data_IF_147555727582
#
_entry.id   IF_147555727582
#
_cell.length_a   1.000
_cell.length_b   1.000
_cell.length_c   1.000
_cell.angle_alpha   90.00
_cell.angle_beta   90.00
_cell.angle_gamma   90.00
#
_symmetry.space_group_name_H-M   'P 1'
#
loop_
_entity.id
_entity.type
_entity.pdbx_description
1 polymer ?
#
# COMPACT_ATOMS: atom_id res chain seq x y z
N UNK A 1 4.20 59.87 -27.85
CA UNK A 1 2.62 60.77 -28.23
C UNK A 1 1.72 60.34 -29.27
N UNK A 2 0.60 59.57 -29.20
CA UNK A 2 -0.21 59.14 -27.84
C UNK A 2 -0.96 58.26 -28.01
N UNK A 3 -1.52 57.46 -26.99
CA UNK A 3 -2.01 55.91 -26.68
C UNK A 3 -3.48 55.94 -27.46
N UNK A 4 -3.36 54.44 -27.57
CA UNK A 4 -4.75 53.73 -28.54
C UNK A 4 -5.90 52.95 -27.86
N UNK A 5 -7.26 53.36 -28.32
CA UNK A 5 -8.41 52.64 -27.36
C UNK A 5 -8.98 52.73 -28.79
N UNK A 6 -10.29 51.55 -28.23
CA UNK A 6 -10.41 50.43 -27.89
C UNK A 6 -11.60 49.62 -28.78
N UNK A 7 -12.08 48.54 -28.15
CA UNK A 7 -13.29 47.52 -28.32
C UNK A 7 -13.22 46.44 -29.46
N UNK A 8 -13.46 45.81 -30.07
CA UNK A 8 -14.39 44.77 -28.78
C UNK A 8 -13.86 43.52 -28.86
N UNK A 9 -13.60 42.71 -27.94
CA UNK A 9 -13.51 40.79 -28.08
C UNK A 9 -14.47 40.42 -27.40
N UNK A 10 -15.36 39.35 -27.93
CA UNK A 10 -16.40 38.71 -27.27
C UNK A 10 -15.97 37.69 -26.52
N UNK A 11 -15.37 37.50 -25.03
CA UNK A 11 -15.46 36.77 -24.03
C UNK A 11 -16.42 35.27 -23.98
N UNK A 12 -16.91 34.13 -24.19
CA UNK A 12 -17.31 33.03 -23.88
C UNK A 12 -16.93 32.33 -22.46
N UNK A 13 -16.82 32.88 -21.52
CA UNK A 13 -16.62 32.13 -20.48
C UNK A 13 -16.86 31.20 -19.91
N UNK A 14 -16.90 30.47 -20.03
CA UNK A 14 -17.15 28.37 -19.42
C UNK A 14 -16.50 28.13 -18.67
N UNK A 15 -17.24 28.55 -17.41
CA UNK A 15 -16.75 28.14 -15.87
C UNK A 15 -16.69 26.62 -15.77
N UNK A 16 -15.85 26.81 -14.93
CA UNK A 16 -15.65 25.28 -14.56
C UNK A 16 -16.73 24.48 -14.00
N UNK A 17 -16.99 23.21 -14.61
CA UNK A 17 -18.09 22.64 -14.34
C UNK A 17 -18.08 21.93 -12.77
N UNK A 18 -18.62 22.23 -12.23
CA UNK A 18 -18.97 22.21 -10.59
C UNK A 18 -19.23 20.45 -10.36
N UNK A 19 -18.03 19.72 -9.95
CA UNK A 19 -17.89 18.21 -9.54
C UNK A 19 -18.54 18.29 -8.15
N UNK A 20 -20.03 17.56 -8.43
CA UNK A 20 -20.92 17.50 -7.27
C UNK A 20 -20.01 16.33 -5.64
N UNK A 21 -19.90 17.39 -4.84
CA UNK A 21 -19.23 16.45 -3.53
C UNK A 21 -19.12 15.17 -3.63
N UNK A 22 -17.83 14.16 -3.18
CA UNK A 22 -17.91 12.98 -2.57
C UNK A 22 -19.26 12.87 -1.86
N UNK A 23 -19.80 11.62 -2.00
CA UNK A 23 -20.14 11.40 -0.64
C UNK A 23 -19.69 10.98 0.72
N UNK A 24 -20.45 11.61 2.26
CA UNK A 24 -19.77 11.19 3.01
C UNK A 24 -19.63 9.77 3.72
N UNK A 25 -18.72 8.89 3.53
CA UNK A 25 -18.68 7.34 4.44
C UNK A 25 -19.72 7.59 5.08
N UNK A 26 -20.35 6.49 5.59
CA UNK A 26 -21.39 6.51 6.70
C UNK A 26 -20.76 6.39 7.97
N UNK A 27 -21.31 6.91 9.11
CA UNK A 27 -20.40 7.24 10.76
C UNK A 27 -20.46 5.17 11.00
N UNK A 28 -19.45 5.11 11.61
CA UNK A 28 -19.33 3.79 11.96
C UNK A 28 -20.06 3.69 13.18
N UNK A 29 -21.12 2.29 12.98
CA UNK A 29 -21.22 1.64 13.85
C UNK A 29 -20.22 0.28 14.15
N UNK A 30 -19.70 0.33 15.55
CA UNK A 30 -18.87 -0.82 15.97
C UNK A 30 -19.64 -2.35 16.13
N UNK A 31 -20.92 -2.12 16.20
CA UNK A 31 -21.38 -3.24 17.18
C UNK A 31 -21.52 -4.48 16.30
N UNK A 32 -21.80 -4.58 14.53
CA UNK A 32 -22.30 -5.18 13.56
C UNK A 32 -20.54 -6.06 13.40
N UNK A 33 -20.01 -6.50 14.04
CA UNK A 33 -18.43 -6.88 13.53
C UNK A 33 -18.78 -9.08 13.33
N UNK A 34 -19.38 -9.25 14.04
CA UNK A 34 -19.81 -10.50 14.32
C UNK A 34 -20.52 -11.13 13.07
N UNK A 35 -21.24 -10.51 12.56
CA UNK A 35 -22.00 -10.56 11.49
C UNK A 35 -21.79 -10.63 10.12
N UNK A 36 -20.51 -10.03 9.85
CA UNK A 36 -20.27 -9.53 8.31
C UNK A 36 -19.35 -11.11 8.48
N UNK A 37 -18.55 -11.80 9.52
CA UNK A 37 -17.82 -12.87 9.40
C UNK A 37 -18.43 -13.96 8.75
N UNK A 38 -19.54 -14.01 8.54
CA UNK A 38 -20.53 -15.10 8.21
C UNK A 38 -20.38 -14.86 6.33
N UNK A 39 -20.15 -13.87 5.75
CA UNK A 39 -20.59 -14.02 4.35
C UNK A 39 -19.36 -13.27 3.63
N UNK A 40 -18.58 -14.69 2.58
CA UNK A 40 -17.68 -14.03 1.74
C UNK A 40 -17.20 -15.15 1.43
N UNK A 41 -17.75 -16.14 0.36
CA UNK A 41 -17.53 -17.25 -0.66
C UNK A 41 -17.36 -16.47 -2.34
N UNK A 42 -16.32 -17.23 -2.76
CA UNK A 42 -16.01 -17.26 -4.74
C UNK A 42 -16.30 -16.18 -5.32
N UNK A 43 -15.76 -15.77 -6.08
CA UNK A 43 -15.57 -15.79 -7.82
C UNK A 43 -14.46 -15.53 -8.10
N UNK A 44 -13.80 -16.16 -8.94
CA UNK A 44 -12.41 -16.32 -10.30
C UNK A 44 -12.61 -15.39 -11.55
N UNK A 45 -11.97 -14.13 -11.74
CA UNK A 45 -11.53 -13.71 -13.60
C UNK A 45 -10.09 -13.82 -13.78
N UNK A 46 -9.60 -13.79 -14.91
CA UNK A 46 -8.47 -14.24 -15.62
C UNK A 46 -7.86 -13.18 -16.53
N UNK A 47 -6.96 -13.19 -16.77
CA UNK A 47 -5.83 -12.44 -17.72
C UNK A 47 -6.06 -11.00 -17.98
N UNK A 48 -5.24 -10.25 -18.76
CA UNK A 48 -4.51 -10.84 -20.11
C UNK A 48 -2.99 -10.15 -19.85
N UNK A 49 -2.45 -8.86 -20.08
CA UNK A 49 -1.85 -8.11 -21.46
C UNK A 49 -0.47 -8.22 -21.21
N UNK A 50 0.38 -8.01 -22.23
CA UNK A 50 2.02 -8.75 -22.23
C UNK A 50 2.76 -7.54 -23.13
N UNK A 51 3.87 -6.82 -22.85
CA UNK A 51 4.96 -6.53 -23.45
C UNK A 51 6.22 -6.24 -22.90
N UNK A 52 7.25 -5.85 -23.57
CA UNK A 52 8.74 -5.80 -22.95
C UNK A 52 9.30 -4.37 -23.29
N UNK A 53 10.47 -3.48 -22.70
CA UNK A 53 11.21 -2.98 -22.61
C UNK A 53 12.44 -3.38 -22.53
N UNK A 54 13.80 -2.72 -22.83
CA UNK A 54 15.16 -3.46 -22.55
C UNK A 54 15.45 -2.72 -20.95
N UNK A 55 16.74 -3.17 -20.86
CA UNK A 55 17.37 -3.16 -19.60
C UNK A 55 18.44 -1.43 -19.69
N UNK A 56 18.62 -0.92 -18.39
CA UNK A 56 19.90 0.01 -17.80
C UNK A 56 20.98 -0.96 -17.46
N UNK A 57 22.12 -0.44 -16.75
CA UNK A 57 23.43 -1.24 -15.97
C UNK A 57 22.87 -0.13 -14.82
N UNK A 58 23.77 -0.69 -13.59
CA UNK A 58 23.65 -0.49 -11.77
C UNK A 58 25.47 -0.12 -11.95
N UNK A 59 25.03 1.28 -11.15
CA UNK A 59 26.55 1.73 -10.42
C UNK A 59 26.89 1.89 -9.22
N UNK A 60 27.34 1.52 -8.43
CA UNK A 60 27.22 1.18 -7.03
C UNK A 60 27.91 2.14 -5.86
N UNK A 61 27.85 1.60 -4.96
CA UNK A 61 28.56 2.33 -3.48
C UNK A 61 27.69 3.30 -2.97
N UNK A 62 28.06 3.87 -1.84
CA UNK A 62 27.79 3.12 -0.54
C UNK A 62 27.11 3.88 0.59
N UNK A 63 26.29 2.77 1.78
CA UNK A 63 26.42 3.32 3.06
C UNK A 63 24.71 3.94 3.49
N UNK A 64 24.31 3.84 4.51
CA UNK A 64 24.04 3.71 5.97
C UNK A 64 23.09 2.73 5.68
N UNK A 65 22.65 2.10 7.06
CA UNK A 65 23.08 2.18 8.00
C UNK A 65 22.42 0.51 9.27
N UNK A 66 23.19 0.34 10.05
CA UNK A 66 22.59 -0.19 10.97
C UNK A 66 22.36 -0.23 12.01
N UNK A 67 21.68 -0.66 13.34
CA UNK A 67 21.62 -0.35 14.77
C UNK A 67 20.95 -1.64 15.36
N UNK A 68 21.99 -2.71 16.25
CA UNK A 68 21.62 -4.01 17.02
C UNK A 68 22.37 -3.48 18.18
N UNK A 69 22.08 -3.85 19.25
CA UNK A 69 21.95 -4.14 20.77
C UNK A 69 22.62 -5.15 20.90
N UNK A 70 24.27 -5.35 21.40
CA UNK A 70 24.81 -6.65 21.52
C UNK A 70 24.22 -7.23 22.84
N UNK A 71 23.98 -8.69 22.74
CA UNK A 71 23.83 -9.28 23.82
C UNK A 71 24.43 -10.66 24.13
N UNK A 72 25.64 -11.04 24.05
CA UNK A 72 26.56 -12.24 24.53
C UNK A 72 25.96 -12.99 25.47
N UNK A 73 25.75 -14.31 25.07
CA UNK A 73 26.44 -15.26 26.00
C UNK A 73 26.46 -17.04 24.83
N UNK A 74 27.48 -17.73 25.35
CA UNK A 74 28.04 -18.83 25.26
C UNK A 74 28.37 -19.84 25.75
N UNK A 75 27.58 -21.10 25.14
CA UNK A 75 27.72 -22.56 25.66
C UNK A 75 27.58 -23.44 24.66
N UNK A 76 28.35 -24.30 24.06
CA UNK A 76 29.00 -25.34 25.14
C UNK A 76 28.56 -26.83 25.13
N UNK A 77 29.86 -27.82 24.74
CA UNK A 77 29.58 -29.09 24.92
C UNK A 77 29.04 -29.78 23.21
N UNK A 78 29.86 -30.44 23.11
CA UNK A 78 30.09 -32.06 23.27
C UNK A 78 28.86 -33.08 22.81
N UNK A 79 29.27 -34.38 22.58
CA UNK A 79 30.56 -35.19 21.97
C UNK A 79 30.12 -36.42 20.98
N UNK A 80 30.90 -36.38 20.17
CA UNK A 80 31.17 -38.65 19.92
C UNK A 80 29.74 -39.33 19.50
N UNK A 81 30.44 -40.01 18.62
CA UNK A 81 29.93 -41.19 17.86
C UNK A 81 28.96 -42.32 17.83
N UNK A 82 28.24 -43.24 17.32
CA UNK A 82 28.20 -44.36 17.27
C UNK A 82 28.21 -44.87 15.97
N UNK A 83 27.74 -45.90 15.31
CA UNK A 83 27.82 -46.70 14.21
C UNK A 83 26.08 -47.06 14.38
N UNK A 84 25.12 -47.64 13.48
CA UNK A 84 25.91 -49.09 12.52
C UNK A 84 24.71 -49.26 11.45
N UNK A 85 25.52 -49.80 10.23
CA UNK A 85 24.66 -50.76 8.98
C UNK A 85 23.56 -50.32 8.42
N UNK A 86 23.57 -50.70 7.18
CA UNK A 86 22.30 -51.04 6.06
C UNK A 86 21.21 -51.82 6.74
N UNK A 87 20.32 -51.73 6.20
CA UNK A 87 19.20 -52.43 5.64
C UNK A 87 17.58 -51.60 5.02
N UNK A 88 17.34 -51.88 3.96
CA UNK A 88 16.06 -51.88 2.93
C UNK A 88 15.54 -53.03 3.01
N UNK A 89 13.61 -52.68 3.03
CA UNK A 89 12.95 -53.26 2.68
C UNK A 89 12.22 -51.89 2.07
N UNK A 90 11.89 -52.54 0.51
CA UNK A 90 10.34 -51.68 0.03
C UNK A 90 9.33 -51.71 1.11
N UNK A 91 8.44 -50.62 1.44
CA UNK A 91 7.25 -50.42 1.34
C UNK A 91 6.55 -48.43 0.75
N UNK A 92 5.42 -48.80 0.10
CA UNK A 92 4.51 -47.13 0.46
C UNK A 92 5.13 -46.36 -0.45
N UNK A 93 4.85 -46.20 -1.51
CA UNK A 93 4.37 -44.37 -2.04
C UNK A 93 3.55 -43.68 -0.87
N UNK A 94 4.39 -42.76 0.43
CA UNK A 94 3.79 -42.04 0.34
C UNK A 94 4.02 -40.91 -0.31
N UNK A 95 2.77 -40.63 -1.20
CA UNK A 95 2.62 -39.28 -2.12
C UNK A 95 2.46 -38.30 -1.12
N UNK A 96 3.64 -37.58 -1.07
CA UNK A 96 4.09 -36.50 0.23
C UNK A 96 3.65 -35.63 -0.53
N UNK A 97 2.17 -35.50 0.35
CA UNK A 97 1.36 -34.15 0.24
C UNK A 97 2.28 -33.03 0.26
N UNK A 98 2.78 -32.52 -0.78
CA UNK A 98 3.50 -31.09 -0.62
C UNK A 98 2.62 -29.79 -0.15
N UNK A 99 3.24 -29.65 1.10
CA UNK A 99 2.86 -28.31 1.89
C UNK A 99 3.18 -27.28 1.27
N UNK A 100 2.94 -26.46 -0.23
CA UNK A 100 2.99 -25.56 -0.59
C UNK A 100 2.63 -24.72 -0.11
N UNK A 101 3.61 -24.18 0.96
CA UNK A 101 3.77 -22.83 1.82
C UNK A 101 3.60 -21.79 0.95
N UNK A 102 2.80 -21.24 0.31
CA UNK A 102 2.18 -20.05 -0.57
C UNK A 102 3.33 -18.94 -0.74
N UNK A 103 5.04 -19.23 -1.21
CA UNK A 103 5.72 -18.52 -0.71
C UNK A 103 5.76 -17.06 -1.02
N UNK A 104 6.02 -16.00 0.08
CA UNK A 104 5.90 -14.91 -0.26
C UNK A 104 6.87 -13.53 -0.27
N UNK A 105 7.55 -12.88 -0.91
CA UNK A 105 8.40 -11.82 -0.67
C UNK A 105 8.40 -11.75 1.20
N UNK A 106 9.49 -11.63 1.43
CA UNK A 106 9.88 -11.72 3.17
C UNK A 106 10.52 -10.70 3.42
N UNK A 107 11.20 -9.66 2.52
CA UNK A 107 12.22 -8.62 2.26
C UNK A 107 11.51 -7.77 1.56
N UNK A 108 11.96 -6.30 2.06
CA UNK A 108 12.02 -4.98 0.84
C UNK A 108 12.07 -5.39 -0.65
N UNK A 109 14.07 -6.40 -0.97
CA UNK A 109 14.25 -6.35 -1.51
C UNK A 109 13.87 -7.57 -2.80
N UNK A 110 13.25 -8.54 -2.25
CA UNK A 110 12.43 -9.44 -2.81
C UNK A 110 11.02 -8.90 -3.14
N UNK A 111 10.46 -8.19 -2.81
CA UNK A 111 9.20 -7.51 -3.02
C UNK A 111 9.55 -6.21 -4.57
N UNK A 112 10.77 -5.64 -4.69
CA UNK A 112 10.56 -4.83 -5.12
C UNK A 112 11.70 -5.63 -6.55
N UNK A 113 12.28 -7.24 -6.64
CA UNK A 113 12.75 -7.68 -7.57
C UNK A 113 11.45 -8.54 -7.89
N UNK A 114 10.38 -8.85 -7.09
CA UNK A 114 9.13 -8.89 -7.45
C UNK A 114 8.31 -8.39 -8.90
N UNK A 115 8.17 -6.98 -8.27
CA UNK A 115 7.18 -5.88 -8.62
C UNK A 115 8.12 -5.57 -10.13
N UNK A 116 9.74 -5.56 -10.21
CA UNK A 116 10.19 -5.18 -11.35
C UNK A 116 10.05 -6.55 -12.76
N UNK A 117 10.11 -7.45 -11.71
CA UNK A 117 9.77 -8.59 -12.61
C UNK A 117 8.49 -9.03 -13.67
N UNK A 118 7.15 -8.38 -12.66
CA UNK A 118 6.05 -8.01 -13.29
C UNK A 118 5.62 -7.29 -14.21
N UNK A 119 6.30 -5.96 -13.86
CA UNK A 119 6.37 -4.61 -14.70
C UNK A 119 6.73 -5.58 -16.06
N UNK A 120 7.71 -5.79 -15.97
CA UNK A 120 8.87 -6.81 -17.46
C UNK A 120 8.23 -7.25 -18.41
N UNK A 121 7.11 -8.06 -17.45
CA UNK A 121 6.54 -8.69 -17.81
C UNK A 121 4.80 -8.56 -18.68
N UNK A 122 4.76 -6.97 -18.45
CA UNK A 122 3.66 -6.35 -19.07
C UNK A 122 2.73 -6.24 -17.81
N UNK A 123 2.86 -6.92 -16.94
CA UNK A 123 1.69 -7.31 -15.56
C UNK A 123 2.14 -6.45 -14.65
N UNK A 124 0.65 -5.80 -13.51
CA UNK A 124 0.81 -5.53 -12.53
C UNK A 124 0.58 -6.34 -11.18
N UNK A 125 1.86 -6.72 -10.47
CA UNK A 125 2.25 -7.81 -9.62
C UNK A 125 0.73 -8.04 -8.52
N UNK A 126 0.02 -6.87 -8.46
CA UNK A 126 -1.36 -6.91 -7.34
C UNK A 126 -2.32 -8.06 -8.21
N UNK A 127 -2.22 -8.55 -9.21
CA UNK A 127 -3.00 -9.60 -10.10
C UNK A 127 -2.31 -10.44 -9.90
N UNK A 128 -1.36 -11.14 -9.17
CA UNK A 128 -0.41 -12.41 -9.61
C UNK A 128 -0.71 -12.93 -8.32
N UNK A 129 -0.16 -14.14 -8.34
CA UNK A 129 0.24 -14.81 -6.96
C UNK A 129 1.33 -14.59 -6.36
N UNK A 130 1.14 -14.39 -5.13
CA UNK A 130 2.23 -14.00 -4.30
C UNK A 130 3.95 -14.58 -4.12
N UNK A 131 3.87 -16.03 -5.09
CA UNK A 131 4.79 -16.70 -5.53
C UNK A 131 5.16 -16.17 -7.37
N UNK A 132 4.70 -15.72 -7.34
CA UNK A 132 5.29 -14.92 -8.65
C UNK A 132 6.54 -14.54 -8.99
N UNK A 133 7.23 -15.19 -9.80
CA UNK A 133 8.97 -15.20 -10.35
C UNK A 133 9.69 -15.40 -9.09
N UNK A 134 9.46 -16.53 -8.20
CA UNK A 134 9.88 -16.93 -6.87
C UNK A 134 11.62 -16.98 -7.43
N UNK A 135 11.68 -17.37 -8.39
CA UNK A 135 13.51 -18.16 -9.01
C UNK A 135 14.02 -16.53 -9.44
N UNK A 136 13.17 -15.30 -9.72
CA UNK A 136 14.01 -14.27 -9.88
C UNK A 136 14.07 -13.33 -8.80
N UNK A 137 13.19 -13.38 -8.13
CA UNK A 137 13.09 -12.18 -6.98
C UNK A 137 13.79 -13.25 -5.77
N UNK A 138 14.24 -14.51 -5.39
CA UNK A 138 15.23 -15.27 -4.67
C UNK A 138 16.79 -14.83 -5.01
N UNK A 139 17.06 -14.36 -6.33
CA UNK A 139 18.07 -14.36 -6.80
C UNK A 139 19.02 -12.49 -7.60
N UNK A 140 18.13 -11.86 -6.84
CA UNK A 140 17.82 -9.91 -7.14
C UNK A 140 17.94 -9.93 -8.32
N UNK A 141 17.01 -10.40 -9.40
CA UNK A 141 17.05 -10.99 -10.99
C UNK A 141 18.06 -11.08 -11.50
N UNK A 142 19.10 -11.64 -10.73
CA UNK A 142 20.56 -12.97 -11.30
C UNK A 142 20.36 -13.97 -11.83
N UNK A 143 21.14 -14.32 -12.86
CA UNK A 143 21.20 -15.45 -12.97
C UNK A 143 22.14 -16.37 -11.90
N UNK A 144 23.45 -15.36 -11.47
CA UNK A 144 24.16 -16.14 -10.77
C UNK A 144 24.06 -15.88 -9.10
N UNK A 145 24.68 -17.22 -8.09
CA UNK A 145 24.38 -16.68 -6.64
C UNK A 145 25.14 -15.26 -6.22
N UNK A 146 24.69 -14.14 -6.18
CA UNK A 146 25.00 -13.01 -5.37
C UNK A 146 24.09 -12.79 -4.31
N UNK A 147 24.80 -12.00 -3.69
CA UNK A 147 23.41 -11.30 -2.35
C UNK A 147 22.50 -10.47 -3.25
N UNK A 148 21.06 -10.59 -2.10
CA UNK A 148 19.79 -10.12 -2.65
C UNK A 148 20.42 -8.09 -2.48
N UNK A 149 20.90 -7.64 -3.63
CA UNK A 149 21.49 -6.06 -3.57
C UNK A 149 20.32 -5.39 -3.03
N UNK A 150 19.88 -4.52 -2.28
CA UNK A 150 19.23 -3.65 -1.65
C UNK A 150 18.65 -2.41 -2.82
N UNK A 151 17.25 -2.50 -2.89
CA UNK A 151 16.97 -1.40 -4.38
C UNK A 151 17.01 -0.26 -3.09
N UNK A 152 17.69 1.27 -3.85
CA UNK A 152 17.65 2.34 -3.27
C UNK A 152 16.85 2.53 -3.08
N UNK A 153 16.09 4.43 -2.60
CA UNK A 153 14.59 4.73 -2.24
C UNK A 153 14.37 5.28 -4.33
N UNK A 154 15.65 5.80 -4.61
CA UNK A 154 15.53 6.47 -5.93
C UNK A 154 14.87 5.34 -6.80
N UNK A 155 15.21 3.90 -6.60
CA UNK A 155 14.87 2.63 -7.42
C UNK A 155 13.70 2.54 -7.06
N UNK A 156 12.91 2.74 -6.07
CA UNK A 156 11.94 2.33 -5.63
C UNK A 156 11.36 3.34 -6.16
N UNK A 157 10.99 4.92 -6.08
CA UNK A 157 10.27 5.68 -6.41
C UNK A 157 10.86 5.54 -8.64
N UNK A 158 11.21 5.14 -8.90
CA UNK A 158 11.31 4.92 -10.51
C UNK A 158 10.50 3.49 -10.89
N UNK A 159 10.83 2.86 -10.02
CA UNK A 159 9.83 1.45 -10.37
C UNK A 159 8.17 2.05 -10.14
N UNK A 160 7.91 2.90 -8.90
CA UNK A 160 6.45 3.17 -8.52
C UNK A 160 5.90 4.17 -10.15
N UNK A 161 6.87 5.41 -10.36
CA UNK A 161 7.02 5.89 -11.82
C UNK A 161 6.14 4.80 -13.09
N UNK A 162 7.36 4.14 -13.09
CA UNK A 162 7.26 3.16 -14.77
C UNK A 162 6.48 2.14 -14.12
N UNK A 163 5.78 1.77 -12.78
CA UNK A 163 4.10 1.18 -13.00
C UNK A 163 3.12 1.93 -13.16
N UNK A 164 3.15 3.38 -12.50
CA UNK A 164 2.21 4.13 -12.79
C UNK A 164 1.71 4.36 -14.32
N UNK A 165 2.96 4.71 -15.28
CA UNK A 165 3.10 4.84 -16.44
C UNK A 165 2.43 3.52 -17.73
N UNK A 166 2.35 2.07 -17.06
CA UNK A 166 2.18 1.24 -17.56
C UNK A 166 1.01 0.92 -16.91
N UNK A 167 -0.10 1.67 -15.83
CA UNK A 167 -1.08 1.49 -15.57
C UNK A 167 -1.94 2.60 -16.70
N UNK A 168 -1.37 3.91 -16.84
CA UNK A 168 -2.26 4.87 -17.40
C UNK A 168 -2.84 4.64 -18.66
N UNK A 169 -1.74 3.80 -19.65
CA UNK A 169 -1.84 3.31 -20.58
C UNK A 169 -2.50 1.73 -20.68
N UNK A 170 -2.22 1.15 -19.65
CA UNK A 170 -3.07 0.03 -19.50
C UNK A 170 -4.26 -0.29 -18.81
N UNK A 171 -4.72 0.55 -18.65
CA UNK A 171 -6.03 0.04 -17.54
C UNK A 171 -7.22 0.34 -18.53
N UNK A 172 -7.18 0.78 -19.93
CA UNK A 172 -8.30 0.92 -20.77
C UNK A 172 -9.42 1.58 -19.93
N UNK A 173 -10.78 1.03 -19.84
CA UNK A 173 -11.93 1.02 -19.23
C UNK A 173 -11.97 0.37 -17.50
N UNK A 174 -11.31 -0.18 -17.33
CA UNK A 174 -11.10 -0.66 -15.88
C UNK A 174 -10.76 -0.23 -14.97
N UNK A 175 -11.77 -0.48 -13.83
CA UNK A 175 -11.52 -0.06 -12.29
C UNK A 175 -10.06 0.32 -12.27
N UNK A 176 -10.03 1.27 -11.19
CA UNK A 176 -8.25 1.19 -10.78
C UNK A 176 -8.43 2.09 -8.76
N UNK A 177 -8.14 1.37 -8.34
CA UNK A 177 -7.51 1.93 -7.03
C UNK A 177 -6.14 1.82 -6.88
N UNK A 178 -5.59 3.20 -6.35
CA UNK A 178 -4.58 3.54 -6.04
C UNK A 178 -4.45 3.52 -4.61
N UNK A 179 -3.43 2.42 -3.76
CA UNK A 179 -3.07 2.77 -2.24
C UNK A 179 -1.55 3.81 -2.28
N UNK A 180 -1.55 4.81 -1.19
CA UNK A 180 -0.45 5.70 -1.01
C UNK A 180 -0.44 5.68 0.37
N UNK A 181 0.97 5.95 0.42
CA UNK A 181 1.23 5.68 1.80
C UNK A 181 2.67 4.99 2.44
N UNK A 182 2.89 4.46 3.13
CA UNK A 182 4.56 4.07 3.68
C UNK A 182 4.34 2.53 3.71
N UNK A 183 5.35 1.89 4.93
CA UNK A 183 5.46 0.41 4.62
C UNK A 183 4.02 0.13 5.50
N UNK A 184 3.09 -0.09 5.41
CA UNK A 184 1.92 -0.59 6.29
C UNK A 184 1.25 -0.23 4.55
N UNK A 185 1.23 0.48 3.70
CA UNK A 185 0.39 0.44 2.27
C UNK A 185 0.92 -0.82 1.37
N UNK A 186 2.73 -0.66 1.54
CA UNK A 186 3.44 -1.16 0.62
C UNK A 186 3.74 -2.76 1.06
N UNK A 187 3.10 -2.77 2.03
CA UNK A 187 3.04 -4.87 2.74
C UNK A 187 1.40 -5.40 2.83
N UNK A 188 0.54 -4.60 2.06
CA UNK A 188 -0.51 -5.00 2.08
C UNK A 188 -0.72 -6.02 0.98
N UNK A 189 -1.20 -7.61 1.41
CA UNK A 189 -1.13 -8.33 0.86
C UNK A 189 -1.78 -8.97 -0.42
N UNK A 190 -1.28 -8.86 -1.50
CA UNK A 190 -1.93 -8.86 -3.15
C UNK A 190 -3.36 -9.59 -3.06
N UNK A 191 -3.50 -10.73 -2.54
CA UNK A 191 -4.60 -11.77 -2.76
C UNK A 191 -5.61 -11.04 -1.76
N UNK A 192 -5.74 -9.84 -0.36
CA UNK A 192 -6.45 -9.28 0.18
C UNK A 192 -7.44 -7.79 -0.07
N UNK A 193 -6.52 -7.48 -1.53
CA UNK A 193 -7.14 -6.24 -2.58
C UNK A 193 -8.27 -6.77 -2.97
N UNK A 194 -9.77 -6.22 -2.58
CA UNK A 194 -11.14 -5.90 -3.53
C UNK A 194 -10.83 -6.36 -4.59
N UNK A 195 -11.42 -7.42 -5.62
CA UNK A 195 -10.82 -8.11 -6.44
C UNK A 195 -11.97 -7.93 -8.07
N UNK A 196 -12.65 -6.51 -7.94
CA UNK A 196 -13.63 -6.15 -8.89
C UNK A 196 -12.97 -4.84 -9.31
N UNK A 197 -11.85 -4.71 -9.60
CA UNK A 197 -10.85 -3.67 -9.48
C UNK A 197 -9.20 -3.82 -10.24
N UNK A 198 -8.79 -3.31 -10.66
CA UNK A 198 -6.99 -3.09 -10.59
C UNK A 198 -6.01 -2.33 -9.65
N UNK A 199 -5.53 -2.75 -8.70
CA UNK A 199 -4.54 -2.24 -7.54
C UNK A 199 -3.37 -1.82 -7.79
N UNK A 200 -3.40 -0.23 -8.16
CA UNK A 200 -1.67 -0.10 -7.88
C UNK A 200 -1.20 0.86 -6.96
N UNK A 201 0.03 -0.25 -5.99
CA UNK A 201 0.44 0.49 -4.75
C UNK A 201 1.48 1.54 -4.90
N UNK A 202 1.80 2.65 -4.61
CA UNK A 202 1.84 4.23 -4.82
C UNK A 202 2.71 4.28 -3.21
N UNK A 203 3.42 3.20 -2.61
CA UNK A 203 3.80 2.84 -1.28
C UNK A 203 5.27 2.94 -0.85
N UNK A 204 6.14 3.35 -0.22
CA UNK A 204 7.36 2.97 -0.10
C UNK A 204 7.65 2.99 1.74
N UNK A 205 8.57 2.15 1.84
CA UNK A 205 8.55 1.80 3.40
C UNK A 205 9.67 2.72 3.90
N UNK A 206 8.68 3.41 4.72
CA UNK A 206 9.70 4.14 5.99
C UNK A 206 9.24 5.84 5.76
N UNK A 207 8.59 6.04 4.38
CA UNK A 207 8.40 7.48 4.49
C UNK A 207 7.43 7.83 5.23
N UNK A 208 7.46 9.32 5.58
CA UNK A 208 6.75 10.22 6.06
C UNK A 208 5.61 11.24 5.42
N UNK A 209 5.19 11.98 5.57
CA UNK A 209 4.19 12.61 4.95
C UNK A 209 4.75 13.29 4.31
N UNK A 210 6.10 14.19 4.19
CA UNK A 210 6.61 15.15 3.20
C UNK A 210 6.88 14.70 2.24
N UNK A 211 7.27 12.84 2.54
CA UNK A 211 8.38 12.22 1.27
C UNK A 211 6.84 12.02 0.37
N UNK A 212 5.87 11.60 0.96
CA UNK A 212 4.87 10.92 -0.24
C UNK A 212 4.27 12.01 -1.05
N UNK A 213 4.07 13.45 0.02
CA UNK A 213 3.52 14.96 -0.24
C UNK A 213 4.84 14.86 -1.95
N UNK A 214 6.25 14.90 -1.64
CA UNK A 214 6.88 15.09 -2.84
C UNK A 214 6.62 14.38 -4.44
N UNK A 215 6.39 13.09 -3.98
CA UNK A 215 6.21 12.46 -4.97
C UNK A 215 4.24 11.99 -5.73
N UNK A 216 3.68 12.97 -5.61
CA UNK A 216 1.90 12.50 -6.02
C UNK A 216 2.12 13.22 -7.29
N UNK A 217 2.94 13.96 -7.69
CA UNK A 217 3.15 14.01 -9.44
C UNK A 217 3.52 12.53 -10.41
N UNK A 218 4.05 11.56 -9.74
CA UNK A 218 4.54 10.08 -10.62
C UNK A 218 3.50 9.30 -11.02
N UNK A 219 2.32 8.97 -10.14
CA UNK A 219 0.87 8.65 -10.55
C UNK A 219 -0.05 9.51 -11.30
N UNK A 220 0.22 10.96 -11.77
CA UNK A 220 -0.92 12.04 -12.06
C UNK A 220 -1.36 11.88 -12.99
N UNK A 221 -0.49 10.99 -14.06
CA UNK A 221 -1.42 10.46 -15.52
C UNK A 221 -1.91 9.50 -15.45
N UNK A 222 -2.41 8.66 -14.29
CA UNK A 222 -3.58 7.77 -14.19
C UNK A 222 -4.84 7.97 -13.73
N UNK A 223 -5.79 7.15 -14.34
CA UNK A 223 -7.13 7.59 -14.19
C UNK A 223 -7.71 6.72 -12.93
N UNK A 224 -7.53 7.01 -11.50
CA UNK A 224 -7.99 5.74 -10.67
C UNK A 224 -9.57 6.04 -10.50
N UNK A 225 -10.41 5.72 -10.17
CA UNK A 225 -11.95 5.46 -9.38
C UNK A 225 -11.60 6.16 -7.88
N UNK A 226 -10.18 5.24 -6.62
CA UNK A 226 -10.29 6.11 -5.48
C UNK A 226 -9.46 5.64 -5.05
N UNK A 227 -8.65 6.96 -4.40
CA UNK A 227 -7.24 6.98 -3.96
C UNK A 227 -7.35 6.48 -2.49
N UNK A 228 -6.42 5.75 -2.02
CA UNK A 228 -6.43 5.60 -0.53
C UNK A 228 -5.35 5.94 0.33
N UNK A 229 -5.06 6.33 1.22
CA UNK A 229 -4.18 7.53 1.68
C UNK A 229 -3.88 7.12 2.96
N UNK A 230 -2.53 6.76 3.19
CA UNK A 230 -1.98 7.00 4.77
C UNK A 230 -0.64 7.30 4.89
N UNK A 231 -0.48 8.35 5.72
CA UNK A 231 0.95 8.65 6.20
C UNK A 231 0.59 9.34 7.87
N UNK A 232 1.91 9.41 8.35
CA UNK A 232 2.00 10.27 9.92
C UNK A 232 2.48 9.27 10.38
N UNK A 233 2.89 7.87 10.48
CA UNK A 233 3.38 7.06 11.12
C UNK A 233 4.69 7.12 11.60
N UNK A 234 5.64 7.23 10.78
CA UNK A 234 7.22 7.76 10.17
C UNK A 234 7.51 8.73 10.57
N UNK A 235 6.46 9.81 10.51
CA UNK A 235 6.65 11.52 11.05
C UNK A 235 6.49 11.54 12.62
N UNK A 236 5.70 10.77 13.29
CA UNK A 236 5.36 10.76 14.52
C UNK A 236 7.49 9.48 14.91
N UNK A 237 7.85 8.81 14.36
CA UNK A 237 8.75 8.46 14.68
C UNK A 237 9.89 8.68 14.56
N UNK A 238 9.78 10.21 13.52
CA UNK A 238 10.92 11.00 13.35
C UNK A 238 10.83 12.41 14.14
N UNK A 239 9.97 12.24 15.26
CA UNK A 239 9.76 13.80 16.25
C UNK A 239 9.21 14.92 15.73
N UNK A 240 8.99 14.46 14.48
CA UNK A 240 8.10 15.64 13.66
C UNK A 240 6.93 16.30 14.53
N UNK A 241 6.55 17.52 14.04
CA UNK A 241 5.20 18.77 15.00
C UNK A 241 3.91 18.14 14.54
N UNK A 242 2.75 17.90 15.14
CA UNK A 242 1.63 17.79 14.83
C UNK A 242 1.04 18.64 13.48
N UNK A 243 1.36 19.62 13.64
CA UNK A 243 1.69 20.89 12.42
C UNK A 243 2.17 20.67 11.48
N UNK A 244 3.05 19.57 11.47
CA UNK A 244 3.80 19.72 10.02
C UNK A 244 3.07 18.77 9.53
N UNK A 245 2.48 17.52 10.10
CA UNK A 245 2.12 16.36 9.57
C UNK A 245 0.81 16.99 9.18
N UNK A 246 0.05 17.62 9.88
CA UNK A 246 -1.19 18.60 8.99
C UNK A 246 -1.39 19.11 8.07
N UNK A 247 -0.27 20.18 7.71
CA UNK A 247 0.24 20.91 6.73
C UNK A 247 0.61 19.69 5.67
N UNK A 248 1.16 18.41 5.60
CA UNK A 248 1.46 18.05 4.96
C UNK A 248 0.35 17.11 4.36
N UNK A 249 -0.78 16.63 4.99
CA UNK A 249 -1.41 16.06 4.68
C UNK A 249 -2.83 16.83 4.47
N UNK A 250 -2.79 18.18 4.56
CA UNK A 250 -3.36 19.18 3.78
C UNK A 250 -2.92 18.95 2.06
N UNK A 251 -2.28 19.59 2.09
CA UNK A 251 -1.52 19.73 0.59
C UNK A 251 -1.72 18.32 0.17
N UNK A 252 -1.51 17.28 0.59
CA UNK A 252 -1.59 15.65 -0.22
C UNK A 252 -3.05 15.34 -0.32
N UNK A 253 -4.37 16.00 0.41
CA UNK A 253 -5.00 15.36 -0.29
C UNK A 253 -5.49 16.66 -1.04
N UNK A 254 -5.28 18.23 -1.05
CA UNK A 254 -5.24 18.89 -2.25
C UNK A 254 -4.97 18.96 -3.39
N UNK A 255 -3.53 18.35 -3.69
CA UNK A 255 -3.08 17.73 -4.68
C UNK A 255 -3.33 16.01 -5.29
N UNK A 256 -3.81 15.37 -4.57
CA UNK A 256 -4.91 14.03 -4.97
C UNK A 256 -5.91 14.78 -5.69
N UNK A 257 -6.62 15.63 -5.01
CA UNK A 257 -7.75 16.15 -5.82
C UNK A 257 -7.50 17.18 -7.07
N UNK A 258 -6.05 18.05 -7.00
CA UNK A 258 -5.95 18.79 -8.05
C UNK A 258 -5.74 17.63 -9.20
N UNK A 259 -4.61 16.60 -9.15
CA UNK A 259 -4.27 15.56 -10.28
C UNK A 259 -5.37 14.66 -10.32
N UNK A 260 -6.26 14.67 -10.13
CA UNK A 260 -7.53 13.74 -9.68
C UNK A 260 -8.83 13.91 -9.62
N UNK A 261 -9.36 14.91 -10.14
CA UNK A 261 -10.79 15.30 -9.82
C UNK A 261 -11.74 14.26 -9.65
N UNK A 262 -11.91 13.94 -10.88
CA UNK A 262 -13.17 12.52 -10.96
C UNK A 262 -12.66 11.48 -9.49
N UNK A 263 -11.76 11.22 -8.78
CA UNK A 263 -11.49 10.35 -7.96
C UNK A 263 -12.29 10.56 -6.79
N UNK A 264 -12.12 9.40 -6.04
CA UNK A 264 -12.88 9.86 -4.49
C UNK A 264 -11.66 9.10 -3.74
N UNK A 265 -10.97 10.64 -2.95
CA UNK A 265 -9.70 10.55 -2.28
C UNK A 265 -10.36 9.98 -1.13
N UNK A 266 -9.77 8.99 -0.57
CA UNK A 266 -10.06 8.35 0.68
C UNK A 266 -8.87 8.56 2.27
N UNK A 267 -8.50 9.85 3.02
CA UNK A 267 -7.93 9.55 3.58
C UNK A 267 -8.08 8.48 5.16
N UNK A 268 -7.16 7.98 4.97
CA UNK A 268 -7.04 6.52 6.45
C UNK A 268 -6.07 7.33 7.58
N UNK A 269 -7.10 7.04 8.70
CA UNK A 269 -6.46 7.41 10.06
C UNK A 269 -4.90 6.94 10.25
N UNK A 270 -4.32 7.72 11.15
CA UNK A 270 -3.02 6.87 11.42
C UNK A 270 -3.36 6.02 12.25
N UNK A 271 -2.65 4.67 11.83
CA UNK A 271 -2.82 3.09 13.02
C UNK A 271 -2.27 3.34 14.60
N UNK A 272 -3.07 3.32 15.41
CA UNK A 272 -2.13 3.27 17.11
C UNK A 272 -0.71 2.19 16.81
N UNK A 273 -0.23 2.49 18.05
CA UNK A 273 1.08 1.65 18.22
C UNK A 273 1.29 1.40 19.56
N UNK A 274 1.61 0.53 19.56
CA UNK A 274 3.11 -0.06 20.71
C UNK A 274 4.08 0.80 21.58
N UNK A 275 4.56 1.76 20.75
CA UNK A 275 5.76 2.52 20.84
C UNK A 275 5.94 3.70 22.01
N UNK A 276 6.51 3.24 23.37
CA UNK A 276 6.33 4.13 24.26
C UNK A 276 7.12 5.33 24.29
N UNK A 277 7.24 5.86 23.11
CA UNK A 277 7.74 7.34 22.70
C UNK A 277 6.44 8.29 21.55
N UNK A 278 5.17 7.06 21.39
CA UNK A 278 4.61 7.83 20.64
C UNK A 278 3.13 7.26 21.48
N UNK A 279 2.84 8.17 22.15
CA UNK A 279 1.60 8.20 22.80
C UNK A 279 0.10 8.03 21.95
N UNK A 280 -1.00 7.06 22.16
CA UNK A 280 -2.18 7.24 21.08
C UNK A 280 -2.76 8.36 21.04
N UNK A 281 -3.00 8.73 22.15
CA UNK A 281 -3.36 10.04 22.55
C UNK A 281 -3.34 11.17 21.19
N UNK A 282 -1.91 11.12 21.00
CA UNK A 282 -1.43 12.27 19.97
C UNK A 282 -2.10 11.56 19.03
N UNK A 283 -1.97 10.58 18.65
CA UNK A 283 -2.64 10.12 17.07
C UNK A 283 -3.51 10.06 17.49
N UNK A 284 -4.91 10.01 18.18
CA UNK A 284 -6.10 10.51 18.32
C UNK A 284 -6.74 11.70 17.79
N UNK A 285 -5.67 12.74 18.60
CA UNK A 285 -5.86 14.19 18.46
C UNK A 285 -5.63 14.41 16.49
N UNK A 286 -4.50 14.07 16.18
CA UNK A 286 -3.95 13.89 14.63
C UNK A 286 -5.02 13.55 14.19
N UNK A 287 -6.03 12.42 13.98
CA UNK A 287 -6.63 12.00 13.09
C UNK A 287 -8.07 12.34 13.29
N UNK A 288 -8.31 13.12 14.33
CA UNK A 288 -9.68 13.94 14.34
C UNK A 288 -9.23 15.40 13.57
N UNK A 289 -8.13 15.82 13.54
CA UNK A 289 -8.04 17.17 12.79
C UNK A 289 -7.75 16.40 11.14
N UNK A 290 -6.94 15.36 10.74
CA UNK A 290 -6.98 14.66 9.53
C UNK A 290 -8.10 14.46 9.04
N UNK A 291 -9.67 14.23 9.80
CA UNK A 291 -10.92 14.15 9.71
C UNK A 291 -11.25 15.36 9.26
N UNK A 292 -11.25 16.24 9.46
CA UNK A 292 -11.75 17.72 9.40
C UNK A 292 -10.71 18.01 8.49
N UNK A 293 -9.57 17.97 7.79
CA UNK A 293 -8.96 17.97 6.92
C UNK A 293 -9.71 17.51 5.30
N UNK A 294 -9.74 16.09 5.46
CA UNK A 294 -10.44 14.96 4.67
C UNK A 294 -11.74 16.16 4.23
N UNK A 295 -12.29 16.13 4.87
CA UNK A 295 -13.96 17.00 4.92
C UNK A 295 -13.73 18.46 4.41
N UNK A 296 -12.92 19.23 4.72
CA UNK A 296 -12.58 20.59 3.98
C UNK A 296 -12.36 20.69 2.82
N UNK A 297 -11.47 19.73 2.46
CA UNK A 297 -11.10 19.63 1.05
C UNK A 297 -11.54 18.42 0.21
N UNK A 298 -13.27 18.10 0.64
CA UNK A 298 -13.72 17.11 0.05
C UNK A 298 -13.67 15.75 -0.24
N UNK A 299 -12.79 15.35 0.75
CA UNK A 299 -12.18 13.70 0.62
C UNK A 299 -12.74 12.99 1.20
N UNK A 300 -13.01 12.07 1.40
CA UNK A 300 -13.93 10.94 2.57
C UNK A 300 -12.51 10.74 3.73
N UNK A 301 -13.02 9.65 4.50
CA UNK A 301 -12.20 9.59 5.75
C UNK A 301 -12.80 8.12 6.35
N UNK A 302 -11.57 7.86 6.25
CA UNK A 302 -11.57 5.96 7.17
C UNK A 302 -11.09 6.14 8.51
N UNK A 303 -12.09 6.14 9.55
CA UNK A 303 -11.15 6.06 10.61
C UNK A 303 -10.62 4.45 10.76
N UNK A 304 -10.04 4.27 10.23
CA UNK A 304 -9.45 2.56 10.63
C UNK A 304 -9.08 2.43 11.56
N UNK A 305 -8.40 3.29 12.66
CA UNK A 305 -7.51 3.05 13.94
C UNK A 305 -8.36 2.54 14.91
N UNK A 306 -9.93 3.28 15.14
CA UNK A 306 -11.16 2.10 16.27
C UNK A 306 -11.33 0.68 15.68
N UNK A 307 -10.51 0.14 14.62
CA UNK A 307 -10.54 -1.26 14.75
C UNK A 307 -8.94 -2.14 15.24
N UNK A 308 -8.21 -0.85 15.35
CA UNK A 308 -6.97 -1.43 16.16
C UNK A 308 -6.58 -1.25 17.16
N UNK A 309 -7.58 -0.74 17.95
CA UNK A 309 -6.99 -0.51 19.39
C UNK A 309 -7.67 -0.77 20.00
N UNK A 310 -6.86 -1.67 21.15
CA UNK A 310 -7.28 -2.39 22.61
C UNK A 310 -7.70 -1.56 23.45
N UNK A 311 -7.96 -2.63 24.40
CA UNK A 311 -8.96 -1.16 25.77
C UNK A 311 -7.92 -0.76 26.49
N UNK A 312 -6.61 -1.12 26.37
CA UNK A 312 -6.16 0.08 26.96
C UNK A 312 -4.90 1.37 26.05
N UNK A 313 -5.86 1.40 24.75
CA UNK A 313 -5.79 2.64 23.76
C UNK A 313 -4.13 2.21 23.22
N UNK A 314 -3.42 0.79 23.05
CA UNK A 314 -3.12 0.45 22.45
C UNK A 314 -3.14 -0.38 21.44
N UNK A 315 -2.38 -0.46 20.26
CA UNK A 315 -1.96 -1.23 19.15
C UNK A 315 -2.53 -3.18 19.55
N UNK A 316 -3.43 -3.80 19.18
CA UNK A 316 -4.15 -4.55 19.66
C UNK A 316 -2.81 -5.55 19.31
N UNK A 317 -2.41 -6.68 20.65
CA UNK A 317 -0.91 -7.44 19.88
C UNK A 317 -1.27 -8.58 19.13
N UNK A 318 -2.35 -9.21 18.83
CA UNK A 318 -2.91 -10.13 17.97
C UNK A 318 -3.15 -9.33 16.50
N UNK A 319 -3.01 -8.15 16.09
CA UNK A 319 -3.03 -7.52 14.78
C UNK A 319 -1.57 -7.17 14.19
N UNK A 320 -0.44 -7.22 15.26
CA UNK A 320 0.59 -6.70 14.81
C UNK A 320 2.13 -7.73 15.19
N UNK A 321 3.39 -7.37 14.27
CA UNK A 321 4.21 -8.08 14.79
C UNK A 321 5.11 -7.01 15.77
N UNK A 322 5.68 -6.29 15.02
CA UNK A 322 6.50 -5.46 16.83
C UNK A 322 5.97 -4.28 17.31
N UNK A 323 4.20 -3.94 17.10
CA UNK A 323 3.79 -3.10 17.86
C UNK A 323 3.62 -1.46 17.38
N UNK A 324 3.88 -1.78 15.09
CA UNK A 324 3.48 -0.38 14.58
C UNK A 324 3.00 -1.56 13.20
N UNK A 325 4.00 -2.26 12.35
CA UNK A 325 3.88 -3.61 11.37
C UNK A 325 2.45 -4.41 12.02
N UNK A 326 1.46 -4.77 10.72
CA UNK A 326 0.81 -5.25 10.72
C UNK A 326 1.03 -6.63 10.09
N UNK A 327 0.08 -8.25 11.25
CA UNK A 327 0.61 -9.10 11.28
C UNK A 327 -0.43 -9.56 10.09
N UNK A 328 -0.39 -10.88 9.67
CA UNK A 328 -1.47 -11.59 8.63
C UNK A 328 -3.05 -11.04 9.62
N UNK A 329 -3.10 -11.37 10.48
CA UNK A 329 -4.36 -11.12 11.00
C UNK A 329 -5.20 -9.59 11.21
N UNK A 330 -3.79 -8.64 11.26
CA UNK A 330 -4.04 -6.64 11.05
C UNK A 330 -4.25 -6.72 9.61
N UNK A 331 -3.93 -7.54 8.31
CA UNK A 331 -4.48 -7.55 7.44
C UNK A 331 -5.67 -7.90 6.79
N UNK A 332 -6.03 -8.53 7.67
CA UNK A 332 -7.28 -9.22 7.50
C UNK A 332 -8.02 -7.96 7.64
N UNK A 333 -8.04 -7.42 9.35
CA UNK A 333 -8.78 -6.33 9.64
C UNK A 333 -9.04 -5.16 8.41
N UNK A 334 -8.12 -4.96 8.07
CA UNK A 334 -7.91 -4.07 6.95
C UNK A 334 -8.80 -4.01 5.69
N UNK A 335 -8.70 -5.64 4.94
CA UNK A 335 -9.17 -6.16 4.66
C UNK A 335 -10.36 -6.51 4.72
N UNK A 336 -11.41 -6.25 5.38
CA UNK A 336 -13.04 -6.19 5.76
C UNK A 336 -13.18 -4.81 5.53
N UNK A 337 -12.34 -3.81 6.04
CA UNK A 337 -12.32 -2.23 6.30
C UNK A 337 -12.51 -1.73 4.29
N UNK A 338 -11.69 -2.32 3.96
CA UNK A 338 -11.60 -2.01 2.40
C UNK A 338 -12.67 -2.37 1.74
N UNK A 339 -13.20 -3.38 2.10
CA UNK A 339 -14.21 -4.55 1.38
C UNK A 339 -15.77 -3.63 1.53
N UNK A 340 -15.61 -2.86 2.77
CA UNK A 340 -16.80 -2.54 3.04
C UNK A 340 -17.12 -0.85 2.27
N UNK A 341 -16.09 -0.58 2.29
CA UNK A 341 -15.55 1.22 1.74
C UNK A 341 -15.98 0.90 0.09
N UNK A 342 -15.23 -0.11 -0.41
CA UNK A 342 -15.75 -0.48 -2.10
C UNK A 342 -17.02 -0.63 -2.50
N UNK A 343 -17.65 -1.75 -1.54
CA UNK A 343 -19.13 -1.98 -1.36
C UNK A 343 -20.27 -1.05 -1.92
N UNK A 344 -19.83 0.19 -0.52
CA UNK A 344 -20.18 1.53 -0.26
C UNK A 344 -20.42 2.14 -1.63
N UNK A 345 -19.10 2.57 -1.94
CA UNK A 345 -18.92 3.27 -3.19
C UNK A 345 -19.70 2.80 -4.47
N UNK A 346 -19.55 1.43 -4.64
CA UNK A 346 -20.28 0.85 -5.48
C UNK A 346 -22.15 0.91 -5.83
N UNK A 347 -22.40 1.11 -4.59
CA UNK A 347 -23.87 1.37 -4.52
C UNK A 347 -24.30 3.15 -4.82
N UNK A 348 -23.34 3.53 -4.54
CA UNK A 348 -23.63 5.11 -4.68
C UNK A 348 -23.02 5.49 -5.94
N UNK A 349 -23.13 4.77 -6.49
CA UNK A 349 -22.18 4.76 -8.22
C UNK A 349 -23.86 4.62 -9.08
N UNK A 350 -24.34 3.19 -8.51
CA UNK A 350 -25.84 2.82 -9.18
C UNK A 350 -26.85 3.99 -9.09
N UNK A 351 -26.84 4.51 -7.93
CA UNK A 351 -27.96 5.49 -7.50
C UNK A 351 -27.83 6.55 -8.44
N UNK A 352 -26.66 7.18 -9.27
CA UNK A 352 -26.45 8.38 -10.31
C UNK A 352 -26.06 7.70 -11.89
N UNK A 353 -26.39 6.67 -11.83
CA UNK A 353 -26.35 5.95 -13.38
C UNK A 353 -27.90 6.16 -13.39
N UNK A 354 -28.93 5.18 -12.64
CA UNK A 354 -30.22 5.31 -12.67
C UNK A 354 -31.15 6.37 -12.36
N UNK A 355 -30.71 8.49 -12.60
CA UNK A 355 -31.09 9.31 -12.30
C UNK A 355 -30.84 10.24 -13.11
#
# INVERSE_FOLDING_TARGET
>A
MSDPFLLAAGFFAAGPLSVPPTPGLPPQQADNFSSLLAAGAARNLQSVVTRVIKSIEVITSPEFSNYSSKRTKQLGLTSVLANTTKQQPLNQRTLTRSKYTKTSPASGSQLYYQRLAALKAGKIYTRLPADSFQSFWLRGGSSQTQTLAKPTYRQWQRLLEEEAQAVSFGQGSNRLAILVGDSLSLWFPSEKLPGNQFWLNQAISGENSGQVLNRLSAFSQTRPDTIYVMAGTNDLRQGKSDRLILDNMRQIVQRLRQNHPQSQVIVQSILPTRLKAIPNQRIRNLNQQIALIAQQEGAGYLNLNSWFVDKQDQMQRNLTTDGVHLNRLGYEVWQEALQYVESWIAVNRRSRIGS
#
